data_IF_707595992247
#
_entry.id   IF_707595992247
#
_cell.length_a   1.000
_cell.length_b   1.000
_cell.length_c   1.000
_cell.angle_alpha   90.00
_cell.angle_beta   90.00
_cell.angle_gamma   90.00
#
_symmetry.space_group_name_H-M   'P 1'
#
loop_
_entity.id
_entity.type
_entity.pdbx_description
1 polymer ?
#
# COMPACT_ATOMS: atom_id res chain seq x y z
N UNK A 1 -16.08 5.42 2.39
CA UNK A 1 -16.76 6.37 3.22
C UNK A 1 -16.90 7.75 3.44
N UNK A 2 -17.58 8.98 3.17
CA UNK A 2 -17.16 10.14 3.27
C UNK A 2 -17.06 10.44 4.68
N UNK A 3 -16.31 10.81 5.60
CA UNK A 3 -16.59 10.86 6.91
C UNK A 3 -16.88 11.97 7.18
N UNK A 4 -16.68 13.70 6.84
CA UNK A 4 -17.91 14.27 6.75
C UNK A 4 -17.65 15.59 5.77
N UNK A 5 -18.39 15.90 5.39
CA UNK A 5 -18.02 17.27 4.31
C UNK A 5 -17.86 18.66 5.76
N UNK A 6 -17.34 19.15 5.42
CA UNK A 6 -17.40 20.44 6.97
C UNK A 6 -16.85 22.03 6.18
N UNK A 7 -17.71 22.72 6.97
CA UNK A 7 -17.45 24.33 6.10
C UNK A 7 -16.37 24.84 7.34
N UNK A 8 -15.16 26.04 6.56
CA UNK A 8 -14.43 26.35 7.77
C UNK A 8 -14.48 27.58 7.20
N UNK A 9 -14.58 28.32 8.01
CA UNK A 9 -14.32 30.61 8.00
C UNK A 9 -12.37 30.34 8.00
N UNK A 10 -12.17 31.54 7.66
CA UNK A 10 -10.25 31.64 7.71
C UNK A 10 -10.28 31.61 9.06
N UNK A 11 -10.80 32.16 10.24
CA UNK A 11 -10.56 31.76 11.57
C UNK A 11 -10.80 30.36 11.92
N UNK A 12 -10.75 29.66 11.49
CA UNK A 12 -11.11 28.12 11.65
C UNK A 12 -12.15 27.97 12.74
N UNK A 13 -13.54 29.04 13.04
CA UNK A 13 -14.51 28.87 13.72
C UNK A 13 -15.41 28.81 12.65
N UNK A 14 -16.26 27.78 12.81
CA UNK A 14 -17.93 27.21 12.47
C UNK A 14 -18.66 28.59 13.28
N UNK A 15 -19.03 29.34 12.36
CA UNK A 15 -20.81 29.93 12.99
C UNK A 15 -22.17 28.90 13.13
N UNK A 16 -21.89 28.87 14.38
CA UNK A 16 -23.55 28.68 15.11
C UNK A 16 -23.23 27.35 15.79
N UNK A 17 -22.06 26.44 15.79
CA UNK A 17 -21.87 25.15 16.93
C UNK A 17 -20.40 25.61 16.98
N UNK A 18 -19.98 25.37 18.15
CA UNK A 18 -18.63 25.01 18.97
C UNK A 18 -17.40 25.55 17.65
N UNK A 19 -16.31 25.86 18.40
CA UNK A 19 -15.01 26.49 17.72
C UNK A 19 -14.11 24.77 17.80
N UNK A 20 -15.02 23.77 16.79
CA UNK A 20 -13.92 22.84 16.48
C UNK A 20 -13.41 22.81 15.01
N UNK A 21 -12.08 22.61 15.63
CA UNK A 21 -10.83 22.61 14.13
C UNK A 21 -11.13 21.23 13.84
N UNK A 22 -10.71 20.85 12.33
CA UNK A 22 -10.88 19.80 11.76
C UNK A 22 -10.57 18.48 12.57
N UNK A 23 -9.42 18.39 13.02
CA UNK A 23 -8.74 17.45 13.79
C UNK A 23 -9.64 17.18 15.20
N UNK A 24 -10.48 18.22 15.83
CA UNK A 24 -11.06 18.19 16.59
C UNK A 24 -12.37 17.16 16.50
N UNK A 25 -13.30 17.67 14.84
CA UNK A 25 -13.74 16.57 14.35
C UNK A 25 -13.55 15.37 14.07
N UNK A 26 -12.64 15.19 13.42
CA UNK A 26 -11.95 14.07 13.20
C UNK A 26 -11.42 12.94 14.26
N UNK A 27 -11.83 13.80 16.03
CA UNK A 27 -11.09 13.19 16.93
C UNK A 27 -9.73 12.61 16.85
N UNK A 28 -8.89 13.63 16.31
CA UNK A 28 -7.05 13.34 16.34
C UNK A 28 -6.91 13.24 17.59
N UNK A 29 -5.76 12.29 17.96
CA UNK A 29 -5.43 12.49 18.88
C UNK A 29 -4.37 12.88 19.68
N UNK A 30 -3.91 14.01 18.66
CA UNK A 30 -3.17 15.39 19.02
C UNK A 30 -4.01 16.37 19.59
N UNK A 31 -4.88 16.44 19.07
CA UNK A 31 -6.43 17.39 19.61
C UNK A 31 -6.64 17.01 20.54
N UNK A 32 -6.95 15.82 21.14
CA UNK A 32 -7.77 15.27 22.10
C UNK A 32 -6.77 15.46 23.34
N UNK A 33 -5.24 15.72 22.70
CA UNK A 33 -4.63 15.52 24.22
C UNK A 33 -3.89 16.95 24.74
N UNK A 34 -4.62 17.71 23.56
CA UNK A 34 -4.49 19.15 24.16
C UNK A 34 -5.20 19.74 24.64
N UNK A 35 -5.27 20.79 25.73
CA UNK A 35 -6.52 21.59 26.17
C UNK A 35 -7.29 22.64 25.17
N UNK A 36 -6.26 23.14 24.32
CA UNK A 36 -6.66 23.98 23.36
C UNK A 36 -7.50 23.42 21.87
N UNK A 37 -7.28 21.92 22.00
CA UNK A 37 -7.81 21.56 21.07
C UNK A 37 -6.58 21.10 19.59
N UNK A 38 -7.13 20.89 18.41
CA UNK A 38 -6.74 21.04 17.20
C UNK A 38 -5.45 22.14 16.93
N UNK A 39 -4.59 22.00 16.67
CA UNK A 39 -3.69 23.32 16.57
C UNK A 39 -2.65 23.58 17.62
N UNK A 40 -2.87 23.43 19.11
CA UNK A 40 -2.02 23.61 19.91
C UNK A 40 -1.30 22.49 20.47
N UNK A 41 -1.29 21.42 20.20
CA UNK A 41 -0.20 20.40 20.75
C UNK A 41 1.17 20.76 19.90
N UNK A 42 2.35 19.77 20.42
CA UNK A 42 3.67 20.53 19.83
C UNK A 42 3.93 19.96 18.20
N UNK A 43 3.34 18.76 18.17
CA UNK A 43 2.97 18.00 16.45
C UNK A 43 2.26 18.64 15.44
N UNK A 44 0.79 19.71 16.13
CA UNK A 44 0.65 20.16 15.01
C UNK A 44 1.09 21.24 14.17
N UNK A 45 2.39 21.85 14.32
CA UNK A 45 3.17 22.47 13.84
C UNK A 45 3.79 21.58 12.38
N UNK A 46 3.59 20.39 12.37
CA UNK A 46 4.35 19.46 11.31
C UNK A 46 3.05 18.98 10.58
N UNK A 47 1.58 19.20 11.02
CA UNK A 47 0.55 18.81 10.38
C UNK A 47 0.57 19.17 8.84
N UNK A 48 0.70 18.31 8.01
CA UNK A 48 0.29 18.24 6.49
C UNK A 48 -1.05 18.60 6.02
N UNK A 49 -2.48 18.67 6.85
CA UNK A 49 -3.70 19.09 6.65
C UNK A 49 -3.67 20.32 7.31
N UNK A 50 -2.85 20.81 8.06
CA UNK A 50 -2.98 22.02 8.83
C UNK A 50 -2.39 22.89 7.91
N UNK A 51 -1.06 22.69 7.02
CA UNK A 51 -0.24 23.20 6.36
C UNK A 51 -1.06 23.51 5.06
N UNK A 52 -1.85 22.59 4.36
CA UNK A 52 -2.53 22.74 3.08
C UNK A 52 -3.30 23.88 3.32
N UNK A 53 -4.16 23.38 4.50
CA UNK A 53 -5.53 24.45 4.53
C UNK A 53 -4.97 26.33 4.83
N UNK A 54 -4.00 26.00 5.77
CA UNK A 54 -3.10 27.54 5.97
C UNK A 54 -3.14 28.10 4.42
N UNK A 55 -1.86 27.05 3.63
CA UNK A 55 -1.47 27.67 1.87
C UNK A 55 -3.22 27.89 1.63
N UNK A 56 -3.66 27.22 1.12
CA UNK A 56 -5.05 27.82 0.49
C UNK A 56 -6.23 28.81 0.78
N UNK A 57 -5.98 29.18 2.35
CA UNK A 57 -6.52 30.40 2.35
C UNK A 57 -5.19 32.07 1.99
N UNK A 58 -4.23 31.50 2.52
CA UNK A 58 -2.74 32.35 1.89
C UNK A 58 -2.67 32.50 0.20
N UNK A 59 -2.93 31.62 -0.36
CA UNK A 59 -3.14 31.59 -2.13
C UNK A 59 -4.33 31.50 -2.76
N UNK A 60 -5.43 31.57 -1.79
CA UNK A 60 -7.37 31.73 -2.10
C UNK A 60 -6.98 30.97 -3.66
N UNK A 61 -6.66 29.66 -3.25
CA UNK A 61 -7.17 28.31 -4.14
C UNK A 61 -7.27 27.21 -3.16
N UNK A 62 -7.51 26.00 -4.33
CA UNK A 62 -8.41 24.82 -3.54
C UNK A 62 -6.98 23.80 -3.42
N UNK A 63 -7.02 23.33 -2.86
CA UNK A 63 -5.96 21.65 -2.72
C UNK A 63 -7.15 20.39 -3.09
N UNK A 64 -6.28 19.76 -4.02
CA UNK A 64 -6.85 18.36 -3.94
C UNK A 64 -5.67 17.09 -3.40
N UNK A 65 -6.56 15.85 -3.30
CA UNK A 65 -5.63 14.48 -2.96
C UNK A 65 -4.58 14.82 -2.15
N UNK A 66 -4.84 15.56 -1.18
CA UNK A 66 -3.39 15.48 0.12
C UNK A 66 -3.60 13.80 0.73
N UNK A 67 -2.81 13.32 0.87
CA UNK A 67 -2.84 11.94 1.48
C UNK A 67 -1.91 12.36 2.70
N UNK A 68 -2.67 11.51 3.78
CA UNK A 68 -2.27 11.87 5.16
C UNK A 68 -2.66 10.40 6.15
N UNK A 69 -1.78 10.25 7.07
CA UNK A 69 -2.11 9.18 7.92
C UNK A 69 -2.59 10.02 9.38
N UNK A 70 -3.81 9.60 10.09
CA UNK A 70 -4.18 10.26 11.04
C UNK A 70 -4.46 9.22 12.22
N UNK A 71 -3.85 9.36 13.00
CA UNK A 71 -4.12 8.74 14.80
C UNK A 71 -5.83 9.79 14.91
N UNK A 72 -6.56 8.39 15.19
CA UNK A 72 -7.69 8.58 15.24
C UNK A 72 -8.27 8.21 16.65
N UNK A 73 -8.97 8.62 17.30
CA UNK A 73 -9.61 8.36 18.86
C UNK A 73 -11.07 7.65 18.87
N UNK A 74 -11.03 6.27 18.48
CA UNK A 74 -12.64 5.69 18.11
C UNK A 74 -13.46 5.80 19.72
N UNK A 75 -14.62 5.56 19.30
CA UNK A 75 -15.60 5.58 20.62
C UNK A 75 -15.24 4.52 22.16
N UNK A 76 -14.52 3.43 21.79
CA UNK A 76 -13.65 2.87 22.73
C UNK A 76 -12.49 3.56 23.30
N UNK A 77 -12.59 4.24 22.95
CA UNK A 77 -11.04 5.58 23.26
C UNK A 77 -9.82 4.29 23.26
N UNK A 78 -10.02 3.59 21.65
CA UNK A 78 -8.41 3.19 21.21
C UNK A 78 -7.95 4.04 20.29
N UNK A 79 -6.94 3.80 19.77
CA UNK A 79 -6.36 4.86 19.18
C UNK A 79 -6.32 3.82 17.63
N UNK A 80 -6.91 4.33 16.27
CA UNK A 80 -6.52 3.87 15.37
C UNK A 80 -5.95 4.61 14.51
N UNK A 81 -5.08 3.73 13.51
CA UNK A 81 -4.12 4.88 12.04
C UNK A 81 -5.19 4.34 11.03
N UNK A 82 -5.54 5.87 10.63
CA UNK A 82 -6.20 6.03 9.32
C UNK A 82 -5.81 6.82 8.14
N UNK A 83 -5.68 5.87 7.10
CA UNK A 83 -5.18 6.64 5.68
C UNK A 83 -6.22 7.28 5.34
N UNK A 84 -6.20 8.75 4.86
CA UNK A 84 -7.11 9.37 4.15
C UNK A 84 -6.79 10.30 3.20
N UNK A 85 -7.62 10.15 2.54
CA UNK A 85 -7.53 11.58 1.46
C UNK A 85 -8.03 12.99 1.61
N UNK A 86 -7.36 13.78 1.70
CA UNK A 86 -8.26 15.15 2.16
C UNK A 86 -8.10 16.40 0.96
N UNK A 87 -9.47 16.88 0.45
CA UNK A 87 -9.48 17.97 -0.50
C UNK A 87 -9.99 19.57 -0.02
N UNK A 88 -9.81 20.26 -0.08
CA UNK A 88 -10.23 21.90 0.22
C UNK A 88 -10.59 22.63 -0.71
N UNK A 89 -11.96 22.84 -0.71
CA UNK A 89 -12.52 23.69 -2.12
C UNK A 89 -12.97 25.26 -0.92
N UNK A 90 -11.44 26.44 -1.75
CA UNK A 90 -11.65 27.54 -1.07
C UNK A 90 -12.73 28.56 -2.06
N UNK A 91 -13.52 28.96 -0.91
CA UNK A 91 -14.37 30.07 -1.77
C UNK A 91 -14.71 31.43 -0.92
N UNK A 92 -15.77 32.51 -1.43
CA UNK A 92 -16.13 33.75 -1.14
C UNK A 92 -17.17 33.38 -1.05
N UNK A 93 -18.32 33.60 0.29
CA UNK A 93 -19.41 34.11 0.65
C UNK A 93 -19.87 35.04 1.18
N UNK A 94 -20.47 36.04 0.98
CA UNK A 94 -21.17 37.10 1.77
C UNK A 94 -19.21 38.17 2.40
N UNK A 95 -18.65 37.81 1.25
CA UNK A 95 -17.23 38.74 1.49
C UNK A 95 -16.21 37.71 2.47
N UNK A 96 -16.71 36.82 3.00
CA UNK A 96 -16.04 36.01 3.76
C UNK A 96 -15.46 35.21 2.84
N UNK A 97 -13.99 34.83 3.85
CA UNK A 97 -13.17 33.77 3.46
C UNK A 97 -13.55 32.49 3.60
N UNK A 98 -14.13 31.39 2.85
CA UNK A 98 -14.42 30.15 3.78
C UNK A 98 -13.86 28.54 2.70
N UNK A 99 -14.10 27.57 3.23
CA UNK A 99 -13.24 26.28 2.59
C UNK A 99 -14.56 25.31 3.23
N UNK A 100 -14.69 24.47 1.90
CA UNK A 100 -15.41 23.07 2.15
C UNK A 100 -14.04 22.14 2.27
N UNK A 101 -13.84 20.92 3.27
CA UNK A 101 -12.86 20.34 3.45
C UNK A 101 -13.55 19.02 3.41
N UNK A 102 -13.27 17.51 2.23
CA UNK A 102 -13.78 16.45 2.05
C UNK A 102 -12.19 15.75 2.72
N UNK A 103 -13.27 14.79 3.25
CA UNK A 103 -12.16 13.76 4.05
C UNK A 103 -12.54 12.06 3.68
N UNK A 104 -11.82 11.53 2.76
CA UNK A 104 -11.83 10.34 2.54
C UNK A 104 -11.56 9.21 3.35
N UNK A 105 -12.07 7.81 4.01
CA UNK A 105 -10.97 7.07 4.89
C UNK A 105 -10.80 5.93 3.52
N UNK A 106 -9.51 5.67 3.19
CA UNK A 106 -8.81 5.11 2.69
C UNK A 106 -8.73 3.86 2.52
N UNK A 107 -8.39 3.96 4.20
CA UNK A 107 -7.54 2.64 5.08
C UNK A 107 -8.03 1.13 4.42
N UNK A 108 -9.14 1.14 4.15
CA UNK A 108 -9.42 -0.55 3.53
C UNK A 108 -9.10 -0.88 2.16
N UNK A 109 -8.97 0.19 1.13
CA UNK A 109 -8.56 0.16 0.06
C UNK A 109 -7.02 -0.10 0.15
N UNK A 110 -6.17 0.65 0.67
CA UNK A 110 -5.14 0.53 0.68
C UNK A 110 -4.47 -0.64 1.70
N UNK A 111 -5.15 -1.11 2.24
CA UNK A 111 -5.18 -2.57 3.32
C UNK A 111 -5.26 -3.98 1.80
N UNK A 112 -6.16 -3.51 1.49
CA UNK A 112 -6.67 -4.80 0.10
C UNK A 112 -5.73 -4.22 -0.88
N UNK A 113 -5.42 -3.23 -1.82
CA UNK A 113 -4.11 -3.30 -2.42
C UNK A 113 -2.78 -4.00 -2.16
N UNK A 114 -2.37 -3.74 -0.93
CA UNK A 114 -0.91 -3.88 -0.31
C UNK A 114 -1.45 -5.69 -0.19
N UNK A 115 -2.43 -5.83 0.44
CA UNK A 115 -2.55 -7.84 0.51
C UNK A 115 -2.20 -8.10 -0.98
N UNK A 116 -3.34 -7.61 -2.03
CA UNK A 116 -2.83 -7.78 -3.53
C UNK A 116 -1.81 -8.36 -4.13
N UNK A 117 -1.35 -6.86 -3.46
CA UNK A 117 0.75 -7.00 -4.24
C UNK A 117 1.18 -8.21 -3.36
N UNK A 118 1.30 -8.10 -2.16
CA UNK A 118 2.10 -9.41 -1.42
C UNK A 118 1.70 -10.22 -2.01
N UNK A 119 0.17 -10.51 -2.13
CA UNK A 119 0.05 -12.42 -3.16
C UNK A 119 0.85 -12.52 -4.44
N UNK A 120 0.44 -11.36 -4.81
CA UNK A 120 0.84 -11.53 -6.43
C UNK A 120 2.36 -11.52 -6.45
N UNK A 121 3.04 -10.83 -5.77
CA UNK A 121 4.66 -10.88 -5.88
C UNK A 121 5.18 -12.38 -4.98
N UNK A 122 4.16 -13.14 -4.01
CA UNK A 122 4.22 -14.75 -3.68
C UNK A 122 3.96 -15.45 -4.94
N UNK A 123 3.19 -14.88 -5.48
CA UNK A 123 2.81 -16.24 -6.94
C UNK A 123 4.06 -16.34 -7.80
N UNK A 124 4.09 -14.57 -8.23
CA UNK A 124 5.56 -14.81 -8.72
C UNK A 124 7.31 -15.52 -8.67
N UNK A 125 7.05 -15.25 -7.45
CA UNK A 125 8.15 -15.78 -6.54
C UNK A 125 8.22 -17.26 -6.75
N UNK A 126 6.66 -17.64 -6.48
CA UNK A 126 6.56 -19.36 -6.57
C UNK A 126 6.72 -20.02 -8.24
N UNK A 127 6.15 -18.84 -8.97
CA UNK A 127 6.18 -19.60 -10.93
C UNK A 127 7.42 -19.75 -10.94
N UNK A 128 8.53 -18.22 -10.80
CA UNK A 128 10.10 -18.42 -11.36
C UNK A 128 10.85 -19.86 -10.55
N UNK A 129 10.18 -20.25 -9.13
CA UNK A 129 10.93 -21.06 -8.52
C UNK A 129 10.42 -22.73 -9.17
N UNK A 130 8.90 -22.84 -9.63
CA UNK A 130 8.68 -23.73 -10.45
C UNK A 130 9.63 -23.70 -11.96
N UNK A 131 9.89 -22.51 -12.86
CA UNK A 131 10.27 -22.90 -13.39
C UNK A 131 11.67 -23.41 -13.73
N UNK A 132 12.30 -22.75 -12.89
CA UNK A 132 13.62 -23.40 -12.25
C UNK A 132 13.54 -24.56 -11.84
N UNK A 133 12.70 -25.01 -11.53
CA UNK A 133 13.02 -26.36 -10.91
C UNK A 133 12.68 -27.43 -12.21
N UNK A 134 11.81 -27.09 -12.72
CA UNK A 134 11.69 -28.18 -14.09
C UNK A 134 12.72 -27.83 -14.87
N UNK A 135 13.04 -26.75 -15.41
CA UNK A 135 14.09 -26.85 -16.32
C UNK A 135 15.25 -27.40 -15.53
N UNK A 136 15.92 -27.86 -14.51
CA UNK A 136 16.74 -28.48 -13.75
C UNK A 136 16.74 -30.02 -13.77
N UNK A 137 15.08 -30.32 -13.48
CA UNK A 137 14.82 -31.74 -13.66
C UNK A 137 15.08 -32.06 -14.67
N UNK A 138 14.35 -31.22 -15.93
CA UNK A 138 14.66 -31.57 -17.34
C UNK A 138 16.28 -31.96 -17.50
N UNK A 139 17.18 -31.28 -17.45
CA UNK A 139 18.57 -31.80 -17.70
C UNK A 139 19.00 -32.75 -16.74
N UNK A 140 18.63 -32.82 -15.38
CA UNK A 140 19.32 -34.20 -14.78
C UNK A 140 18.84 -35.40 -15.05
N UNK A 141 17.41 -35.56 -15.84
CA UNK A 141 16.88 -36.36 -16.70
C UNK A 141 17.07 -37.26 -17.66
N UNK A 142 17.61 -35.80 -18.80
CA UNK A 142 17.97 -36.09 -19.57
C UNK A 142 19.43 -36.77 -19.78
N UNK A 143 20.38 -36.40 -19.04
CA UNK A 143 21.49 -36.51 -19.15
C UNK A 143 21.68 -38.22 -18.71
N UNK A 144 21.21 -38.96 -17.56
CA UNK A 144 21.40 -40.52 -17.67
C UNK A 144 20.64 -40.72 -18.68
N UNK A 145 19.17 -40.36 -19.11
CA UNK A 145 18.52 -41.13 -20.63
C UNK A 145 19.27 -41.36 -21.57
N UNK A 146 19.77 -40.31 -22.28
CA UNK A 146 21.16 -40.08 -23.34
C UNK A 146 22.20 -41.06 -22.81
N UNK A 147 22.60 -41.55 -21.82
CA UNK A 147 23.56 -42.47 -21.01
C UNK A 147 23.27 -43.41 -21.60
N UNK A 148 22.03 -43.88 -21.20
CA UNK A 148 21.37 -45.47 -21.21
C UNK A 148 20.78 -45.91 -22.48
N UNK A 149 20.21 -44.75 -23.81
CA UNK A 149 20.09 -44.75 -24.94
C UNK A 149 21.23 -44.56 -26.07
N UNK A 150 22.50 -44.31 -25.32
CA UNK A 150 23.75 -44.40 -26.25
C UNK A 150 24.15 -45.82 -25.99
N UNK A 151 24.23 -46.57 -24.49
CA UNK A 151 24.95 -47.91 -24.36
C UNK A 151 23.72 -48.84 -25.08
N UNK A 152 22.85 -48.46 -25.78
CA UNK A 152 21.40 -49.02 -25.74
C UNK A 152 22.12 -49.45 -27.02
N UNK A 153 22.34 -48.10 -27.98
CA UNK A 153 22.39 -48.08 -29.50
C UNK A 153 24.07 -48.69 -29.88
N UNK A 154 24.77 -48.96 -28.85
CA UNK A 154 26.48 -49.66 -28.93
C UNK A 154 26.32 -50.68 -28.77
N UNK A 155 25.41 -51.60 -28.26
CA UNK A 155 24.93 -53.03 -27.53
C UNK A 155 24.14 -53.50 -28.70
N UNK A 156 23.46 -52.27 -29.20
CA UNK A 156 22.22 -53.24 -30.56
C UNK A 156 23.42 -53.29 -31.71
N UNK A 157 24.89 -52.56 -32.39
CA UNK A 157 25.69 -52.32 -33.09
C UNK A 157 26.70 -53.32 -32.74
N UNK A 158 26.93 -54.23 -31.63
CA UNK A 158 27.80 -54.81 -31.69
C UNK A 158 27.70 -56.69 -32.21
N UNK A 159 28.41 -56.60 -33.08
CA UNK A 159 28.29 -57.95 -34.07
C UNK A 159 29.04 -59.31 -33.35
N UNK A 160 29.56 -59.03 -32.39
CA UNK A 160 30.35 -60.12 -31.83
C UNK A 160 29.85 -60.67 -30.24
N UNK A 161 30.18 -61.44 -30.05
CA UNK A 161 29.32 -61.93 -27.91
C UNK A 161 30.82 -61.42 -27.17
N UNK A 162 32.10 -60.94 -27.81
CA UNK A 162 33.28 -60.42 -27.06
C UNK A 162 33.06 -59.67 -27.29
N UNK A 163 32.37 -58.00 -27.85
CA UNK A 163 32.33 -56.77 -27.86
C UNK A 163 31.08 -56.31 -27.39
N UNK A 164 29.68 -57.35 -27.26
CA UNK A 164 28.83 -57.70 -26.23
C UNK A 164 29.58 -57.30 -24.89
N UNK A 165 30.24 -58.30 -24.05
CA UNK A 165 30.76 -58.51 -22.93
C UNK A 165 31.47 -57.20 -22.66
N UNK A 166 32.66 -56.78 -23.45
CA UNK A 166 33.47 -55.69 -23.50
C UNK A 166 32.44 -54.50 -22.92
N UNK A 167 31.40 -54.06 -24.09
CA UNK A 167 30.55 -52.92 -23.08
C UNK A 167 29.60 -53.09 -22.12
N UNK A 168 29.18 -54.42 -21.73
CA UNK A 168 28.53 -54.75 -20.52
C UNK A 168 29.10 -54.68 -18.91
N UNK A 169 31.45 -54.54 -19.31
CA UNK A 169 31.93 -54.45 -18.14
C UNK A 169 32.03 -52.50 -17.92
N UNK A 170 31.47 -51.83 -19.09
CA UNK A 170 31.32 -50.48 -19.02
C UNK A 170 30.40 -49.98 -18.24
N UNK A 171 29.14 -50.36 -18.40
CA UNK A 171 27.89 -49.70 -17.36
C UNK A 171 27.90 -50.11 -16.13
#
# INVERSE_FOLDING_TARGET
KVLKTNYYQKTGTRKGTEEKRVGDLLQCRNALAAEGGCGTHSFCGSCPIRTAIRQAFEQRRNFTDLEATLSVVTSDNTTVECDAVISGSYFLLNEEENMVITVHDVTRRKQAENELRLAKEKAEKADISKSAFLANMSHEIRTPLNAITGFAEVLGSANTEEEKAQYQEII
#
